data_IF_175589902659
#
_entry.id   IF_175589902659
#
_cell.length_a   1.000
_cell.length_b   1.000
_cell.length_c   1.000
_cell.angle_alpha   90.00
_cell.angle_beta   90.00
_cell.angle_gamma   90.00
#
_symmetry.space_group_name_H-M   'P 1'
#
loop_
_entity.id
_entity.type
_entity.pdbx_description
1 polymer ?
#
# COMPACT_ATOMS: atom_id res chain seq x y z
N UNK A 1 -35.80 15.03 -29.64
CA UNK A 1 -36.62 13.55 -29.38
C UNK A 1 -36.61 13.69 -27.67
N UNK A 2 -37.80 13.60 -27.47
CA UNK A 2 -38.12 13.59 -25.91
C UNK A 2 -37.90 12.28 -25.44
N UNK A 3 -37.62 12.05 -24.19
CA UNK A 3 -37.03 11.31 -23.29
C UNK A 3 -38.39 10.42 -22.92
N UNK A 4 -39.73 10.10 -22.88
CA UNK A 4 -40.64 9.96 -22.94
C UNK A 4 -41.41 8.69 -23.56
N UNK A 5 -40.28 8.35 -25.01
CA UNK A 5 -40.78 7.89 -26.57
C UNK A 5 -40.18 6.37 -26.21
N UNK A 6 -39.54 6.12 -25.20
CA UNK A 6 -38.87 5.05 -25.13
C UNK A 6 -38.87 3.85 -24.71
N UNK A 7 -39.48 4.39 -23.61
CA UNK A 7 -40.16 3.30 -22.32
C UNK A 7 -41.52 2.69 -22.87
N UNK A 8 -42.15 2.66 -23.75
CA UNK A 8 -43.54 2.26 -24.09
C UNK A 8 -43.51 0.74 -25.43
N UNK A 9 -42.25 0.35 -25.45
CA UNK A 9 -42.08 -0.66 -26.82
C UNK A 9 -41.80 -1.62 -25.82
N UNK A 10 -41.48 -2.63 -24.81
CA UNK A 10 -41.81 -3.85 -24.16
C UNK A 10 -42.81 -4.38 -23.39
N UNK A 11 -44.17 -4.66 -23.94
CA UNK A 11 -44.82 -5.52 -23.75
C UNK A 11 -45.18 -6.26 -24.68
N UNK A 12 -45.38 -7.61 -24.07
CA UNK A 12 -46.33 -8.83 -24.10
C UNK A 12 -45.83 -9.46 -25.27
N UNK A 13 -45.30 -10.63 -24.67
CA UNK A 13 -45.11 -11.62 -25.27
C UNK A 13 -44.32 -12.98 -24.42
N UNK A 14 -45.07 -13.35 -23.75
CA UNK A 14 -45.71 -14.68 -23.83
C UNK A 14 -44.67 -16.17 -23.68
N UNK A 15 -44.60 -16.82 -22.60
CA UNK A 15 -43.75 -18.15 -22.46
C UNK A 15 -43.79 -18.35 -20.89
N UNK A 16 -44.51 -19.44 -20.53
CA UNK A 16 -44.50 -19.84 -19.34
C UNK A 16 -43.60 -21.58 -19.64
N UNK A 17 -43.34 -22.29 -18.40
CA UNK A 17 -42.69 -23.33 -18.75
C UNK A 17 -41.36 -23.59 -19.12
N UNK A 18 -40.59 -23.96 -18.05
CA UNK A 18 -39.75 -24.62 -17.17
C UNK A 18 -38.96 -24.67 -16.41
N UNK A 19 -40.06 -24.86 -15.18
CA UNK A 19 -39.48 -25.45 -13.98
C UNK A 19 -39.83 -26.35 -13.80
N UNK A 20 -38.70 -27.44 -13.91
CA UNK A 20 -38.84 -28.09 -13.40
C UNK A 20 -37.35 -29.29 -13.62
N UNK A 21 -36.97 -29.97 -12.30
CA UNK A 21 -35.86 -30.92 -12.43
C UNK A 21 -34.19 -30.26 -12.32
N UNK A 22 -34.08 -29.88 -11.22
CA UNK A 22 -32.90 -29.43 -10.75
C UNK A 22 -32.69 -30.48 -9.01
N UNK A 23 -32.67 -31.37 -8.60
CA UNK A 23 -32.44 -32.63 -7.75
C UNK A 23 -31.64 -31.85 -6.82
N UNK A 24 -31.89 -31.74 -5.57
CA UNK A 24 -30.80 -31.13 -4.42
C UNK A 24 -29.93 -32.15 -4.43
N UNK A 25 -28.80 -32.01 -4.68
CA UNK A 25 -27.33 -33.27 -4.69
C UNK A 25 -26.40 -32.94 -5.49
N UNK A 26 -26.06 -32.28 -6.18
CA UNK A 26 -24.97 -31.71 -7.14
C UNK A 26 -24.12 -30.79 -6.90
N UNK A 27 -24.68 -29.55 -6.18
CA UNK A 27 -23.85 -28.49 -5.79
C UNK A 27 -22.56 -28.51 -4.68
N UNK A 28 -22.07 -29.68 -4.08
CA UNK A 28 -21.51 -29.88 -2.81
C UNK A 28 -20.30 -30.49 -3.41
N UNK A 29 -19.61 -30.69 -4.30
CA UNK A 29 -18.68 -31.65 -5.12
C UNK A 29 -17.63 -30.97 -5.82
N UNK A 30 -17.22 -29.14 -5.65
CA UNK A 30 -16.43 -28.60 -6.49
C UNK A 30 -15.37 -28.02 -5.32
N UNK A 31 -15.38 -28.25 -4.06
CA UNK A 31 -14.34 -27.41 -3.67
C UNK A 31 -13.20 -28.43 -3.13
N UNK A 32 -12.97 -29.33 -3.40
CA UNK A 32 -11.65 -30.26 -2.29
C UNK A 32 -10.94 -30.63 -3.51
N UNK A 33 -10.37 -29.85 -4.82
CA UNK A 33 -8.85 -29.65 -5.04
C UNK A 33 -8.76 -28.56 -5.50
N UNK A 34 -8.20 -27.92 -4.53
CA UNK A 34 -7.41 -26.49 -4.27
C UNK A 34 -5.77 -27.22 -4.25
N UNK A 35 -5.07 -27.98 -5.56
CA UNK A 35 -3.94 -28.15 -5.67
C UNK A 35 -3.08 -27.23 -5.18
N UNK A 36 -2.83 -27.32 -3.90
CA UNK A 36 -2.09 -26.27 -3.24
C UNK A 36 -0.60 -26.00 -4.38
N UNK A 37 -0.83 -24.70 -4.83
CA UNK A 37 0.10 -24.62 -6.31
C UNK A 37 1.80 -24.96 -5.79
N UNK A 38 2.53 -25.54 -6.06
CA UNK A 38 3.76 -25.38 -5.42
C UNK A 38 3.97 -23.91 -5.15
N UNK A 39 4.78 -23.82 -4.57
CA UNK A 39 5.55 -22.28 -4.36
C UNK A 39 6.90 -22.34 -5.35
N UNK A 40 7.10 -21.75 -6.13
CA UNK A 40 7.88 -21.69 -7.45
C UNK A 40 9.07 -21.00 -7.05
N UNK A 41 9.25 -20.26 -6.05
CA UNK A 41 10.24 -19.47 -5.34
C UNK A 41 10.87 -19.35 -3.42
N UNK A 42 11.34 -20.30 -3.06
CA UNK A 42 11.31 -20.32 -1.67
C UNK A 42 11.98 -19.12 -0.88
N UNK A 43 12.73 -17.82 -2.18
CA UNK A 43 12.84 -16.86 -1.42
C UNK A 43 12.22 -15.34 -1.44
N UNK A 44 10.94 -15.88 -1.76
CA UNK A 44 9.99 -15.09 -1.92
C UNK A 44 8.62 -15.33 -0.87
N UNK A 45 8.67 -17.21 -0.51
CA UNK A 45 8.05 -17.43 0.27
C UNK A 45 7.31 -16.65 1.34
N UNK A 46 6.11 -16.62 1.81
CA UNK A 46 5.74 -15.67 3.08
C UNK A 46 6.19 -14.43 2.75
N UNK A 47 6.39 -13.72 2.15
CA UNK A 47 6.91 -12.34 1.73
C UNK A 47 5.05 -11.30 2.24
N UNK A 48 5.15 -10.24 2.00
CA UNK A 48 4.06 -8.92 2.10
C UNK A 48 4.77 -7.92 1.48
N UNK A 49 4.72 -7.50 1.10
CA UNK A 49 4.93 -6.16 0.16
C UNK A 49 3.98 -5.50 0.31
N UNK A 50 3.67 -4.16 1.65
CA UNK A 50 2.73 -3.40 1.68
C UNK A 50 2.97 -1.87 1.04
N UNK A 51 3.89 -1.52 -0.23
CA UNK A 51 3.50 -0.47 -1.42
C UNK A 51 4.34 -0.81 -2.36
N UNK A 52 2.79 -1.29 -3.07
CA UNK A 52 3.25 -1.62 -4.70
C UNK A 52 2.23 -0.60 -5.35
N UNK A 53 2.94 -0.35 -6.58
CA UNK A 53 1.74 0.34 -8.02
C UNK A 53 1.94 -0.57 -8.92
N UNK A 54 0.68 -0.83 -9.38
CA UNK A 54 0.12 -1.56 -10.16
C UNK A 54 -1.33 -0.55 -11.58
N UNK A 55 -0.99 -0.94 -12.49
CA UNK A 55 -2.47 -0.61 -13.12
C UNK A 55 -4.03 -1.41 -12.73
N UNK A 56 -5.15 -0.86 -12.73
CA UNK A 56 -5.16 0.49 -13.84
C UNK A 56 -4.30 1.52 -12.45
N UNK A 57 -3.58 2.81 -13.69
CA UNK A 57 -3.39 3.94 -12.61
C UNK A 57 -3.46 5.05 -13.72
N UNK A 58 -3.09 6.12 -13.91
CA UNK A 58 -3.25 7.17 -14.32
C UNK A 58 -2.18 7.39 -14.93
N UNK A 59 -0.92 6.86 -14.43
CA UNK A 59 0.50 6.86 -14.93
C UNK A 59 0.68 5.22 -15.61
N UNK A 60 1.61 5.12 -16.24
CA UNK A 60 2.02 4.45 -16.87
C UNK A 60 2.97 3.37 -15.80
N UNK A 61 2.28 2.04 -15.72
CA UNK A 61 2.81 0.84 -15.12
C UNK A 61 3.23 -0.42 -15.26
N UNK A 62 4.14 -1.28 -15.04
CA UNK A 62 5.22 -2.18 -15.58
C UNK A 62 3.80 -3.17 -15.46
N UNK A 63 3.07 -3.58 -14.64
CA UNK A 63 2.08 -4.75 -14.47
C UNK A 63 0.93 -4.28 -14.23
N UNK A 64 -0.46 -5.01 -14.28
CA UNK A 64 -1.85 -4.67 -13.95
C UNK A 64 -1.76 -4.94 -12.62
N UNK A 65 -3.15 -5.24 -11.71
CA UNK A 65 -2.89 -5.55 -10.18
C UNK A 65 -3.48 -6.99 -10.12
N UNK A 66 -4.34 -7.54 -11.05
CA UNK A 66 -4.42 -8.96 -11.24
C UNK A 66 -3.58 -9.81 -11.84
N UNK A 67 -2.45 -9.45 -12.65
CA UNK A 67 -1.65 -10.38 -13.29
C UNK A 67 -0.76 -10.12 -12.07
N UNK A 68 0.07 -8.94 -11.64
CA UNK A 68 0.65 -9.18 -9.91
C UNK A 68 -0.04 -10.08 -8.50
N UNK A 69 -1.07 -10.09 -8.75
CA UNK A 69 -1.69 -10.67 -7.81
C UNK A 69 -1.91 -12.50 -7.78
N UNK A 70 -2.15 -12.93 -9.60
CA UNK A 70 -1.43 -14.10 -9.71
C UNK A 70 -0.02 -14.60 -9.59
N UNK A 71 1.28 -13.74 -9.91
CA UNK A 71 2.35 -14.37 -9.76
C UNK A 71 2.63 -14.21 -8.51
N UNK A 72 2.29 -13.24 -7.65
CA UNK A 72 3.30 -13.14 -6.56
C UNK A 72 2.81 -14.44 -5.74
N UNK A 73 1.43 -14.86 -6.20
CA UNK A 73 0.70 -16.12 -5.28
C UNK A 73 1.61 -17.72 -5.84
N UNK A 74 1.67 -16.99 -7.14
CA UNK A 74 2.54 -17.70 -7.52
C UNK A 74 4.12 -18.77 -7.14
N UNK A 75 4.41 -17.58 -7.14
CA UNK A 75 6.27 -17.06 -6.39
C UNK A 75 6.08 -17.24 -4.56
N UNK A 76 4.90 -17.60 -3.61
CA UNK A 76 4.63 -18.03 -2.70
C UNK A 76 4.60 -16.49 -1.89
N UNK A 77 4.31 -15.56 -2.01
CA UNK A 77 3.85 -14.29 -1.25
C UNK A 77 2.56 -14.37 -0.51
N UNK A 78 2.79 -14.25 0.99
CA UNK A 78 1.77 -13.91 1.40
C UNK A 78 0.56 -12.90 1.62
N UNK A 79 0.92 -11.68 1.23
CA UNK A 79 0.10 -10.31 0.66
C UNK A 79 1.11 -9.66 0.08
N UNK A 80 -0.47 -8.68 -0.49
CA UNK A 80 0.18 -7.59 -0.88
C UNK A 80 -0.75 -6.39 -0.85
N UNK A 81 -0.30 -5.41 -0.70
CA UNK A 81 -0.96 -3.65 -0.35
C UNK A 81 -0.47 -2.89 -1.67
N UNK A 82 -1.66 -2.80 -2.24
CA UNK A 82 -1.87 -1.45 -3.18
C UNK A 82 -1.62 -0.68 -2.62
N UNK A 83 -1.24 0.78 -3.28
CA UNK A 83 -0.98 1.99 -3.44
C UNK A 83 -1.46 2.72 -4.60
N UNK A 84 -2.68 3.65 -4.72
CA UNK A 84 -2.87 4.64 -6.20
C UNK A 84 -2.48 5.72 -5.10
N UNK A 85 -1.57 6.65 -6.17
CA UNK A 85 -1.82 8.29 -5.78
C UNK A 85 -3.14 9.44 -6.47
N UNK A 86 -3.90 8.32 -6.69
CA UNK A 86 -4.91 9.16 -7.34
C UNK A 86 -6.33 8.72 -7.15
N UNK A 87 -6.40 7.53 -6.82
CA UNK A 87 -7.79 6.26 -6.56
C UNK A 87 -7.47 5.49 -5.65
N UNK A 88 -8.84 5.10 -4.80
CA UNK A 88 -8.88 4.45 -3.58
C UNK A 88 -8.30 2.65 -4.03
N UNK A 89 -8.11 1.60 -3.58
CA UNK A 89 -7.63 0.25 -4.03
C UNK A 89 -8.35 -0.07 -3.40
N UNK A 90 -9.49 -0.35 -2.24
CA UNK A 90 -9.44 -1.56 -1.52
C UNK A 90 -11.00 -1.98 -1.88
N UNK A 91 -11.89 -0.91 -2.98
CA UNK A 91 -12.80 -1.62 -4.14
C UNK A 91 -12.00 -2.56 -4.64
N UNK A 92 -11.11 -2.27 -5.65
CA UNK A 92 -10.54 -3.68 -6.36
C UNK A 92 -9.81 -4.74 -5.51
N UNK A 93 -9.32 -4.74 -4.84
CA UNK A 93 -8.99 -5.38 -3.42
C UNK A 93 -10.17 -6.59 -3.40
N UNK A 94 -10.98 -6.19 -3.02
CA UNK A 94 -12.58 -6.90 -3.09
C UNK A 94 -12.41 -7.96 -4.52
N UNK A 95 -12.52 -7.58 -5.54
CA UNK A 95 -12.60 -8.18 -6.97
C UNK A 95 -11.18 -8.86 -7.13
N UNK A 96 -10.07 -8.43 -6.40
CA UNK A 96 -8.70 -9.42 -7.02
C UNK A 96 -9.34 -10.37 -6.28
N UNK A 97 -9.23 -9.89 -4.87
CA UNK A 97 -9.56 -11.93 -3.92
C UNK A 97 -10.37 -12.76 -4.39
N UNK A 98 -11.91 -12.16 -5.27
CA UNK A 98 -12.44 -13.33 -5.81
C UNK A 98 -11.84 -13.72 -7.23
N UNK A 99 -11.13 -13.46 -7.72
CA UNK A 99 -10.69 -13.53 -9.05
C UNK A 99 -9.13 -14.17 -8.54
N UNK A 100 -8.64 -14.25 -7.19
CA UNK A 100 -7.46 -15.06 -6.82
C UNK A 100 -7.56 -15.26 -5.30
N UNK A 101 -8.25 -16.56 -5.59
CA UNK A 101 -9.05 -17.20 -3.99
C UNK A 101 -7.53 -17.81 -3.47
N UNK A 102 -7.21 -17.32 -1.70
CA UNK A 102 -6.46 -17.96 -1.16
C UNK A 102 -5.55 -16.63 -0.91
N UNK A 103 -5.26 -16.01 -1.54
CA UNK A 103 -4.07 -14.64 -1.67
C UNK A 103 -4.49 -13.56 -1.10
N UNK A 104 -3.95 -12.98 -0.37
CA UNK A 104 -4.21 -12.03 0.94
C UNK A 104 -3.48 -10.55 -0.57
N UNK A 105 -4.83 -9.70 -0.63
CA UNK A 105 -4.80 -8.97 -1.74
C UNK A 105 -5.38 -7.44 -1.08
N UNK A 106 -4.87 -6.14 -0.35
CA UNK A 106 -5.39 -5.58 0.40
C UNK A 106 -5.19 -4.26 -0.49
N UNK A 107 -5.68 -3.33 -0.11
CA UNK A 107 -6.15 -1.91 -1.05
C UNK A 107 -6.22 -0.70 0.08
N UNK A 108 -6.21 0.54 -0.11
CA UNK A 108 -5.20 1.77 0.71
C UNK A 108 -6.06 2.72 0.24
N UNK A 109 -5.63 3.82 0.74
CA UNK A 109 -6.57 5.57 0.24
C UNK A 109 -5.36 6.26 0.40
N UNK A 110 -5.02 6.92 -0.20
CA UNK A 110 -4.26 8.37 -0.23
C UNK A 110 -4.79 9.68 -0.27
N UNK A 111 -4.66 10.51 0.59
CA UNK A 111 -5.04 11.62 0.77
C UNK A 111 -4.64 12.68 0.11
N UNK A 112 -4.63 12.15 -1.35
CA UNK A 112 -4.33 13.17 -2.67
C UNK A 112 -5.25 14.03 -2.99
N UNK A 113 -5.49 15.05 -4.15
CA UNK A 113 -6.23 16.22 -4.82
C UNK A 113 -7.31 15.27 -4.70
N UNK A 114 -7.27 14.33 -5.46
CA UNK A 114 -8.55 13.19 -6.23
C UNK A 114 -9.28 13.49 -5.10
N UNK A 115 -9.47 13.33 -3.99
CA UNK A 115 -10.14 13.24 -2.72
C UNK A 115 -10.70 14.69 -2.19
N UNK A 116 -10.39 15.61 -2.68
CA UNK A 116 -10.59 17.22 -1.94
C UNK A 116 -9.44 17.95 -2.02
N UNK A 117 -9.59 18.72 -1.51
CA UNK A 117 -8.03 19.69 -1.57
C UNK A 117 -7.63 20.02 0.16
N UNK A 118 -8.34 19.03 0.60
CA UNK A 118 -7.95 18.96 2.20
C UNK A 118 -7.85 17.63 2.61
N UNK A 119 -7.04 17.02 3.64
CA UNK A 119 -7.85 15.88 4.50
C UNK A 119 -8.71 15.67 4.78
N UNK A 120 -9.49 13.96 3.79
CA UNK A 120 -11.14 13.58 3.63
C UNK A 120 -11.16 13.06 4.46
N UNK A 121 -12.24 13.89 5.64
CA UNK A 121 -12.53 12.43 6.67
C UNK A 121 -13.61 11.31 5.86
N UNK A 122 -14.65 12.00 5.29
CA UNK A 122 -15.59 10.92 4.72
C UNK A 122 -14.85 10.31 3.92
N UNK A 123 -13.98 10.58 3.25
CA UNK A 123 -13.26 9.77 2.13
C UNK A 123 -12.38 8.60 2.62
N UNK A 124 -11.93 9.23 3.99
CA UNK A 124 -11.65 7.71 4.97
C UNK A 124 -12.50 6.10 5.56
N UNK A 125 -13.51 7.53 6.04
CA UNK A 125 -14.64 6.50 6.79
C UNK A 125 -15.43 5.31 5.71
N UNK A 126 -16.01 6.43 4.21
CA UNK A 126 -15.83 5.20 3.55
C UNK A 126 -15.10 4.44 2.95
N UNK A 127 -13.76 4.22 2.82
CA UNK A 127 -13.10 3.58 2.16
C UNK A 127 -12.85 2.41 3.59
N UNK A 128 -12.94 2.65 4.86
CA UNK A 128 -13.23 1.60 6.17
C UNK A 128 -14.58 0.67 5.54
N UNK A 129 -15.88 1.54 5.70
CA UNK A 129 -16.74 0.88 5.16
C UNK A 129 -16.81 0.12 3.77
N UNK A 130 -16.23 -0.16 2.91
CA UNK A 130 -16.12 -0.59 1.95
C UNK A 130 -15.92 -2.07 1.95
N UNK A 131 -17.13 -2.65 1.51
CA UNK A 131 -17.08 -4.23 1.36
C UNK A 131 -16.00 -5.27 1.52
N UNK A 132 -16.16 -6.15 2.24
CA UNK A 132 -14.88 -7.31 2.48
C UNK A 132 -13.96 -6.33 3.55
N UNK A 133 -13.88 -5.42 4.06
CA UNK A 133 -13.22 -4.64 4.65
C UNK A 133 -11.29 -4.36 4.56
N UNK A 134 -11.15 -4.45 3.33
CA UNK A 134 -10.52 -4.53 2.76
C UNK A 134 -9.20 -3.31 2.41
N UNK A 135 -9.17 -1.90 3.09
CA UNK A 135 -8.85 -1.10 3.38
C UNK A 135 -7.96 -1.04 4.45
N UNK A 136 -6.50 -1.02 4.20
CA UNK A 136 -5.40 -1.74 5.05
C UNK A 136 -4.36 -0.76 5.68
N UNK A 137 -4.73 0.54 4.66
CA UNK A 137 -4.08 1.85 5.14
C UNK A 137 -4.19 2.91 4.78
N UNK A 138 -4.33 3.87 5.10
CA UNK A 138 -4.29 5.81 4.99
C UNK A 138 -3.55 6.26 4.70
N UNK A 139 -2.80 6.55 3.79
CA UNK A 139 -1.43 7.68 3.55
C UNK A 139 -2.23 8.66 3.48
N UNK A 140 -1.25 9.93 4.00
CA UNK A 140 -1.34 11.36 4.21
C UNK A 140 -1.11 11.35 3.12
N UNK A 141 -1.43 12.79 2.85
CA UNK A 141 -0.80 13.12 1.01
C UNK A 141 0.73 12.83 0.86
N UNK A 142 0.53 12.41 -0.71
CA UNK A 142 1.73 12.14 -1.13
C UNK A 142 2.62 13.00 -2.23
N UNK A 143 1.86 12.58 -3.63
CA UNK A 143 2.11 13.87 -4.54
C UNK A 143 1.66 15.24 -4.60
N UNK A 144 0.29 15.37 -3.11
CA UNK A 144 0.43 16.45 -3.18
C UNK A 144 0.17 17.09 -1.58
N UNK A 145 1.56 16.52 -1.35
CA UNK A 145 2.33 17.17 0.17
C UNK A 145 3.00 18.34 0.06
N UNK A 146 2.53 19.31 1.38
CA UNK A 146 3.64 20.38 1.10
C UNK A 146 5.05 20.05 1.00
N UNK A 147 5.34 19.07 1.72
CA UNK A 147 6.86 18.72 1.35
C UNK A 147 7.31 17.23 0.67
N UNK A 148 8.02 17.40 -0.17
CA UNK A 148 9.16 18.32 0.01
C UNK A 148 8.74 19.31 -0.94
N UNK A 149 9.25 20.62 -1.05
CA UNK A 149 8.85 21.86 -2.37
C UNK A 149 8.44 20.96 -3.17
N UNK A 150 7.16 22.12 -3.77
CA UNK A 150 6.98 21.11 -5.38
C UNK A 150 7.98 21.48 -6.64
N UNK A 151 8.97 22.31 -6.30
CA UNK A 151 10.24 22.42 -7.50
C UNK A 151 11.14 20.94 -7.41
N UNK A 152 11.32 20.54 -6.17
CA UNK A 152 12.11 18.95 -6.15
C UNK A 152 11.26 18.15 -6.25
N UNK A 153 10.04 18.22 -5.58
CA UNK A 153 9.03 16.59 -6.29
C UNK A 153 8.80 16.45 -7.82
N UNK A 154 8.59 17.57 -8.45
CA UNK A 154 8.22 17.51 -9.47
C UNK A 154 6.95 17.31 -9.82
N UNK A 155 5.86 18.06 -8.99
CA UNK A 155 4.46 17.92 -8.72
C UNK A 155 3.76 19.49 -9.21
N UNK A 156 4.26 20.20 -10.00
CA UNK A 156 3.26 21.39 -9.65
C UNK A 156 2.09 20.87 -9.63
N UNK A 157 1.41 22.26 -8.34
CA UNK A 157 0.13 22.10 -8.14
C UNK A 157 -0.23 22.56 -6.95
N UNK A 158 -2.12 22.11 -6.65
CA UNK A 158 -1.93 22.58 -4.93
C UNK A 158 -1.39 21.77 -4.12
N UNK A 159 -1.27 21.92 -2.67
CA UNK A 159 -0.74 21.08 -1.82
C UNK A 159 -2.10 21.13 -0.43
N UNK A 160 -1.65 19.87 -0.04
CA UNK A 160 -2.64 19.54 1.34
C UNK A 160 -1.95 19.62 2.33
N UNK A 161 -1.79 20.67 3.31
CA UNK A 161 -1.13 20.72 4.75
C UNK A 161 -1.31 19.56 5.35
N UNK A 162 -0.76 18.92 6.08
CA UNK A 162 -1.21 18.04 7.28
C UNK A 162 -1.20 18.88 8.74
N UNK A 163 -0.47 19.94 8.79
CA UNK A 163 -0.24 20.90 10.03
C UNK A 163 -0.84 22.18 9.52
N UNK A 164 -0.72 23.31 10.11
CA UNK A 164 -1.02 24.71 10.41
C UNK A 164 0.30 25.43 10.34
N UNK A 165 0.10 27.24 10.28
CA UNK A 165 1.22 27.43 10.04
C UNK A 165 2.04 27.88 11.15
N UNK A 166 0.99 27.08 12.40
CA UNK A 166 1.59 27.46 13.83
C UNK A 166 2.67 26.02 14.11
N UNK A 167 2.78 24.83 13.54
CA UNK A 167 2.99 23.53 13.67
C UNK A 167 2.20 22.72 14.22
N UNK A 168 0.57 23.14 14.21
CA UNK A 168 -0.40 21.89 14.74
C UNK A 168 -1.06 21.04 13.99
N UNK A 169 -0.86 20.32 14.18
CA UNK A 169 -1.72 19.13 13.22
C UNK A 169 -3.27 19.75 13.09
N UNK A 170 -3.85 19.33 12.00
CA UNK A 170 -4.97 19.76 11.52
C UNK A 170 -5.93 19.11 11.74
N UNK A 171 -7.11 19.18 12.79
CA UNK A 171 -8.23 18.19 13.02
C UNK A 171 -8.71 17.48 12.41
N UNK A 172 -8.64 17.31 10.59
CA UNK A 172 -9.09 16.40 9.90
C UNK A 172 -8.34 15.23 9.79
N UNK A 173 -6.47 15.62 10.50
CA UNK A 173 -5.99 14.54 10.44
C UNK A 173 -5.75 13.84 11.37
N UNK A 174 -6.19 14.35 12.82
CA UNK A 174 -6.35 13.64 14.28
C UNK A 174 -7.62 12.99 13.83
N UNK A 175 -8.51 13.26 13.13
CA UNK A 175 -9.83 12.55 13.06
C UNK A 175 -9.57 10.97 12.01
N UNK A 176 -8.71 11.03 11.00
CA UNK A 176 -8.49 10.32 10.17
C UNK A 176 -7.54 9.52 11.30
N UNK A 177 -6.48 9.82 11.84
CA UNK A 177 -5.60 8.77 12.89
C UNK A 177 -6.73 7.88 13.85
N UNK A 178 -7.58 8.21 14.40
CA UNK A 178 -8.25 8.06 15.06
C UNK A 178 -9.55 7.38 14.76
N UNK A 179 -9.94 7.06 13.20
CA UNK A 179 -10.53 5.98 13.08
C UNK A 179 -9.43 5.20 12.14
N UNK A 180 -8.32 5.35 11.91
CA UNK A 180 -7.21 4.23 11.45
C UNK A 180 -7.00 3.49 13.57
N UNK A 181 -7.20 3.87 14.38
CA UNK A 181 -7.01 3.65 15.38
C UNK A 181 -8.03 2.66 15.90
N UNK A 182 -9.54 3.13 15.48
CA UNK A 182 -10.45 2.18 15.66
C UNK A 182 -10.89 1.34 15.18
N UNK A 183 -10.22 0.73 13.70
CA UNK A 183 -10.41 0.20 12.54
C UNK A 183 -8.79 -0.80 12.64
N UNK A 184 -7.90 -0.48 13.69
CA UNK A 184 -6.86 -0.92 13.67
C UNK A 184 -5.84 -1.24 12.28
N UNK A 185 -6.12 -0.05 11.55
CA UNK A 185 -5.37 -0.27 10.24
C UNK A 185 -4.47 0.64 10.10
N UNK A 186 -3.46 0.90 9.76
CA UNK A 186 -2.40 1.63 8.99
C UNK A 186 -2.60 2.91 8.94
N UNK A 187 -2.03 3.74 9.84
CA UNK A 187 -2.08 5.40 8.93
C UNK A 187 -0.52 5.61 8.73
N UNK A 188 -0.45 6.18 7.57
CA UNK A 188 0.82 6.24 6.92
C UNK A 188 1.38 7.67 6.57
N UNK A 189 2.50 8.06 6.94
CA UNK A 189 2.62 9.71 7.51
C UNK A 189 2.66 10.14 5.48
N UNK A 190 3.03 9.05 4.49
CA UNK A 190 2.66 9.75 3.05
C UNK A 190 4.05 10.31 3.04
N UNK A 191 4.30 11.37 2.55
CA UNK A 191 5.15 12.46 1.73
C UNK A 191 5.48 13.83 3.09
N UNK A 192 5.00 13.66 4.18
CA UNK A 192 5.53 14.80 5.22
C UNK A 192 6.90 14.89 5.71
N UNK A 193 7.30 15.61 5.98
CA UNK A 193 8.58 16.05 6.20
C UNK A 193 9.11 15.16 7.34
N UNK A 194 10.36 15.65 7.76
CA UNK A 194 10.56 14.88 9.19
C UNK A 194 10.16 15.00 10.54
N UNK A 195 10.00 16.48 11.01
CA UNK A 195 9.59 17.45 11.46
C UNK A 195 7.87 17.06 11.52
N UNK A 196 7.04 17.21 10.58
CA UNK A 196 5.53 16.70 10.08
C UNK A 196 5.29 15.22 11.21
N UNK A 197 6.31 14.48 10.25
CA UNK A 197 6.29 12.83 10.71
C UNK A 197 6.52 12.81 12.19
N UNK A 198 7.52 13.08 12.89
CA UNK A 198 7.96 13.27 14.29
C UNK A 198 6.62 13.57 15.05
N UNK A 199 5.96 15.02 14.86
CA UNK A 199 4.24 15.33 15.48
C UNK A 199 3.21 14.56 15.28
N UNK A 200 3.74 13.88 14.13
CA UNK A 200 2.15 12.51 13.84
C UNK A 200 2.57 11.72 14.81
N UNK A 201 3.74 11.54 14.74
CA UNK A 201 3.95 10.11 15.64
C UNK A 201 3.80 10.16 16.99
N UNK A 202 3.85 11.58 17.38
CA UNK A 202 3.65 11.91 18.80
C UNK A 202 1.96 11.79 19.15
N UNK A 203 1.41 12.57 18.31
CA UNK A 203 -0.40 12.43 18.34
C UNK A 203 -0.50 11.04 18.48
N UNK A 204 -0.26 10.05 17.24
CA UNK A 204 -0.33 8.70 16.52
C UNK A 204 -0.36 8.04 18.51
N UNK A 205 0.26 8.06 18.79
CA UNK A 205 0.79 7.62 20.27
C UNK A 205 -0.79 8.04 21.11
N UNK A 206 -0.97 9.03 21.42
CA UNK A 206 -1.99 9.90 21.95
C UNK A 206 -3.11 9.25 22.10
N UNK A 207 -3.39 9.00 20.86
CA UNK A 207 -4.76 8.62 20.12
C UNK A 207 -5.08 6.81 19.87
N UNK A 208 -3.93 6.70 20.34
CA UNK A 208 -3.88 4.58 19.97
C UNK A 208 -3.52 4.31 18.77
N UNK A 209 -3.22 4.90 17.47
CA UNK A 209 -2.70 4.62 16.16
C UNK A 209 -1.37 3.55 16.66
N UNK A 210 -1.77 2.41 16.76
CA UNK A 210 -0.75 1.06 16.76
C UNK A 210 -0.21 0.81 15.95
N UNK A 211 -0.58 1.01 14.74
CA UNK A 211 0.07 1.29 13.29
C UNK A 211 0.26 2.26 12.64
N UNK A 212 1.21 2.69 13.03
CA UNK A 212 1.68 4.05 12.61
C UNK A 212 2.83 4.14 12.09
N UNK A 213 2.31 4.63 10.85
CA UNK A 213 3.78 4.16 9.79
C UNK A 213 4.42 5.26 9.36
N UNK A 214 5.95 5.74 9.23
CA UNK A 214 6.50 6.80 8.30
C UNK A 214 7.16 5.81 6.99
N UNK A 215 6.79 6.49 6.21
CA UNK A 215 6.88 6.12 5.07
C UNK A 215 8.00 6.78 4.45
N UNK A 216 8.90 5.79 3.73
CA UNK A 216 10.29 5.49 2.84
C UNK A 216 11.05 6.41 3.48
N UNK A 217 11.26 6.05 5.06
CA UNK A 217 12.45 6.21 5.70
C UNK A 217 13.82 6.61 5.85
N UNK A 218 14.28 5.74 4.72
CA UNK A 218 15.92 5.70 4.07
C UNK A 218 15.95 6.77 2.62
N UNK A 219 14.61 7.49 2.45
CA UNK A 219 14.73 8.19 1.05
C UNK A 219 15.84 9.33 1.27
N UNK A 220 16.32 9.89 0.65
CA UNK A 220 17.49 11.09 0.53
C UNK A 220 16.09 12.22 0.42
N UNK A 221 15.43 11.85 -0.34
CA UNK A 221 14.17 13.54 -0.03
C UNK A 221 13.66 12.99 1.10
N UNK A 222 13.00 13.04 1.78
CA UNK A 222 12.41 12.85 3.13
C UNK A 222 13.41 13.12 4.05
N UNK A 223 14.79 12.40 4.16
CA UNK A 223 15.95 13.27 4.79
C UNK A 223 16.01 12.71 6.14
N UNK A 224 14.89 11.78 6.68
CA UNK A 224 14.94 11.31 7.68
C UNK A 224 16.76 11.14 8.63
N UNK A 225 16.91 11.33 9.51
CA UNK A 225 18.13 11.15 10.15
C UNK A 225 17.66 9.96 11.12
N UNK A 226 19.03 9.15 11.29
CA UNK A 226 18.59 7.70 12.23
C UNK A 226 18.13 7.97 13.46
N UNK A 227 18.57 9.35 14.06
CA UNK A 227 17.91 9.52 15.53
C UNK A 227 16.33 9.88 15.46
N UNK A 228 16.58 10.86 14.37
CA UNK A 228 14.47 11.17 14.02
C UNK A 228 13.83 9.84 13.87
N UNK A 229 14.32 9.12 13.09
CA UNK A 229 13.88 7.64 13.38
C UNK A 229 13.86 6.55 14.83
N UNK A 230 14.92 6.57 15.37
CA UNK A 230 14.55 6.74 16.77
C UNK A 230 13.44 6.66 17.33
N UNK A 231 13.65 8.62 17.42
CA UNK A 231 12.47 8.96 18.46
C UNK A 231 11.35 8.98 17.90
N UNK A 232 11.11 8.66 16.55
CA UNK A 232 10.08 7.98 15.83
C UNK A 232 9.28 6.68 16.58
N UNK A 233 10.35 5.79 16.61
CA UNK A 233 10.01 4.17 16.98
C UNK A 233 9.48 4.67 18.63
N UNK A 234 10.35 5.21 19.33
CA UNK A 234 10.67 5.40 20.72
C UNK A 234 8.72 6.57 20.82
N UNK A 235 8.53 6.83 20.26
CA UNK A 235 6.83 7.13 20.02
C UNK A 235 5.78 6.16 19.62
N UNK A 236 6.29 4.82 19.10
CA UNK A 236 5.53 3.55 18.93
C UNK A 236 4.96 3.68 17.21
N UNK A 237 5.94 4.33 16.66
CA UNK A 237 6.08 4.26 15.06
C UNK A 237 6.75 2.69 14.77
N UNK A 238 6.40 2.48 13.59
CA UNK A 238 6.61 1.74 12.45
C UNK A 238 7.51 2.36 11.96
N UNK A 239 8.82 1.63 10.96
CA UNK A 239 9.42 2.34 9.81
C UNK A 239 9.56 1.43 8.53
N UNK A 240 8.79 2.41 7.52
CA UNK A 240 8.97 1.68 6.21
C UNK A 240 10.33 2.12 5.31
N UNK A 241 11.09 1.25 4.76
CA UNK A 241 12.51 0.98 4.34
C UNK A 241 12.11 0.73 2.63
N UNK A 242 11.84 1.43 1.85
CA UNK A 242 11.60 1.46 0.31
C UNK A 242 13.26 0.88 -0.52
N UNK A 243 12.40 0.00 -1.37
CA UNK A 243 13.27 -0.36 -2.63
C UNK A 243 13.91 0.33 -3.47
N UNK A 244 13.19 1.27 -3.76
CA UNK A 244 12.89 2.22 -5.01
C UNK A 244 14.34 2.91 -5.34
N UNK A 245 14.65 3.77 -4.17
CA UNK A 245 15.58 4.67 -3.65
C UNK A 245 17.11 3.97 -4.56
N UNK A 246 17.29 2.91 -4.31
CA UNK A 246 18.28 2.22 -4.51
C UNK A 246 18.23 1.76 -6.37
N UNK A 247 17.29 2.12 -6.50
CA UNK A 247 16.96 1.90 -8.44
C UNK A 247 17.08 3.32 -8.84
N UNK A 248 17.15 4.18 -8.55
CA UNK A 248 17.04 5.16 -8.90
C UNK A 248 18.07 5.77 -9.87
N UNK A 249 17.80 6.62 -10.53
CA UNK A 249 19.43 7.20 -11.36
C UNK A 249 19.50 7.46 -13.05
N UNK A 250 20.21 8.02 -13.91
CA UNK A 250 20.51 7.12 -14.40
C UNK A 250 20.50 6.06 -15.28
N UNK A 251 19.74 6.10 -16.05
CA UNK A 251 19.38 4.86 -16.67
C UNK A 251 18.37 4.29 -16.32
N UNK A 252 17.69 4.47 -15.47
CA UNK A 252 16.27 3.94 -14.73
C UNK A 252 15.16 4.71 -15.10
N UNK A 253 13.81 4.28 -15.00
CA UNK A 253 12.39 5.12 -15.77
C UNK A 253 12.63 6.35 -14.17
N UNK A 254 13.48 6.77 -13.51
CA UNK A 254 13.68 8.01 -12.37
C UNK A 254 14.84 8.34 -12.08
N UNK A 255 15.60 8.98 -13.52
CA UNK A 255 16.80 9.38 -13.64
C UNK A 255 17.14 10.30 -13.18
N UNK A 256 16.07 11.19 -13.00
CA UNK A 256 16.68 12.66 -11.65
C UNK A 256 16.97 12.33 -10.63
N UNK A 257 16.12 11.31 -9.73
CA UNK A 257 16.65 10.97 -8.27
C UNK A 257 18.36 10.71 -8.10
N UNK A 258 18.82 10.76 -6.91
CA UNK A 258 20.11 10.13 -6.29
C UNK A 258 20.11 9.03 -6.14
N UNK A 259 20.79 7.88 -6.84
CA UNK A 259 20.11 6.56 -6.42
C UNK A 259 21.23 6.34 -4.98
N UNK A 260 20.30 5.82 -3.84
CA UNK A 260 20.66 5.02 -2.89
C UNK A 260 21.53 4.49 -2.49
N UNK A 261 22.78 4.29 -2.01
CA UNK A 261 24.15 3.13 -2.31
C UNK A 261 23.85 1.98 -1.36
N UNK A 262 24.24 0.66 -1.79
CA UNK A 262 23.73 -0.53 -0.44
C UNK A 262 24.03 -0.60 0.41
N UNK A 263 25.26 0.12 0.87
CA UNK A 263 25.92 0.31 2.06
C UNK A 263 24.66 1.50 3.05
N UNK A 264 24.35 2.54 2.46
CA UNK A 264 23.42 3.28 2.99
C UNK A 264 21.90 2.65 3.20
N UNK A 265 21.63 1.57 2.33
CA UNK A 265 20.43 0.89 2.53
C UNK A 265 20.64 -0.15 3.59
N UNK A 266 21.67 -0.92 3.75
CA UNK A 266 21.52 -2.00 4.64
C UNK A 266 22.09 -0.89 5.92
N UNK A 267 22.52 0.03 6.24
CA UNK A 267 22.59 0.68 7.30
C UNK A 267 21.12 1.08 7.75
N UNK A 268 20.30 1.44 7.06
CA UNK A 268 19.04 1.43 7.45
C UNK A 268 18.15 0.68 7.92
N UNK A 269 17.81 -0.99 7.20
CA UNK A 269 17.63 -2.01 7.56
C UNK A 269 17.73 -2.53 8.78
N UNK A 270 19.09 -2.24 9.11
CA UNK A 270 19.88 -2.74 10.18
C UNK A 270 19.88 -1.75 11.61
N UNK A 271 19.31 -0.70 11.50
CA UNK A 271 18.79 0.23 12.49
C UNK A 271 18.08 -0.18 13.65
N UNK A 272 16.73 -1.32 13.20
CA UNK A 272 15.57 -1.20 14.34
C UNK A 272 14.92 -2.05 13.44
N UNK A 273 15.38 -3.27 12.96
CA UNK A 273 14.61 -4.68 12.24
C UNK A 273 13.40 -4.48 12.92
N UNK A 274 13.33 -5.06 14.53
CA UNK A 274 12.51 -5.48 15.11
C UNK A 274 11.14 -4.73 14.88
N UNK A 275 10.78 -2.66 14.77
CA UNK A 275 9.88 -1.84 14.36
C UNK A 275 9.85 -1.41 13.19
N UNK A 276 10.59 -2.42 11.86
CA UNK A 276 10.76 -1.69 10.75
C UNK A 276 10.58 -2.77 9.85
N UNK A 277 10.27 -2.45 8.26
CA UNK A 277 9.76 -3.39 7.70
C UNK A 277 10.17 -3.07 5.92
N UNK A 278 10.80 -3.72 5.01
CA UNK A 278 10.67 -3.65 4.11
C UNK A 278 9.54 -3.83 2.74
N UNK A 279 9.33 -2.26 1.79
CA UNK A 279 8.63 -2.55 1.11
C UNK A 279 9.34 -2.08 -0.24
N UNK A 280 8.78 -2.53 -1.54
CA UNK A 280 9.47 -2.68 -2.85
C UNK A 280 9.17 -0.78 -3.66
N UNK A 281 7.73 -0.75 -3.17
CA UNK A 281 7.71 1.14 -3.87
C UNK A 281 7.49 1.30 -5.29
N UNK A 282 7.40 -0.04 -5.60
CA UNK A 282 7.61 0.05 -7.39
C UNK A 282 6.56 -0.27 -8.06
N UNK A 283 6.74 -0.60 -9.35
CA UNK A 283 5.44 -0.27 -10.42
C UNK A 283 5.57 0.86 -11.47
N UNK A 284 6.47 1.63 -11.15
CA UNK A 284 6.55 2.65 -12.42
C UNK A 284 7.33 2.41 -13.31
N UNK A 285 6.72 2.54 -14.75
CA UNK A 285 7.40 2.30 -16.20
C UNK A 285 8.59 2.86 -15.86
N UNK A 286 9.21 1.95 -17.19
CA UNK A 286 10.97 1.54 -17.03
C UNK A 286 11.73 1.37 -15.63
N UNK A 287 11.17 0.98 -14.50
CA UNK A 287 11.14 0.21 -13.09
C UNK A 287 11.09 -1.29 -13.04
N UNK A 288 12.12 -2.36 -12.44
CA UNK A 288 11.88 -3.88 -12.12
C UNK A 288 10.39 -3.89 -11.71
N UNK A 289 9.93 -4.65 -11.74
CA UNK A 289 8.06 -4.84 -11.18
C UNK A 289 8.51 -5.31 -9.86
N UNK A 290 7.22 -5.57 -9.29
CA UNK A 290 7.37 -5.30 -7.77
C UNK A 290 7.84 -6.59 -7.13
N UNK A 291 7.13 -7.79 -7.95
CA UNK A 291 8.09 -9.05 -7.41
C UNK A 291 9.61 -9.45 -7.72
N UNK A 292 10.21 -8.42 -8.97
CA UNK A 292 11.69 -8.75 -8.92
C UNK A 292 12.59 -7.93 -8.21
N UNK A 293 11.89 -6.83 -7.83
CA UNK A 293 12.61 -5.66 -7.23
C UNK A 293 12.41 -6.14 -5.63
N UNK A 294 11.29 -6.99 -5.31
CA UNK A 294 11.70 -7.53 -3.74
C UNK A 294 12.77 -8.97 -4.01
N UNK A 295 12.90 -9.56 -4.77
CA UNK A 295 14.01 -10.44 -5.05
C UNK A 295 15.12 -10.20 -4.80
N UNK A 296 15.47 -8.97 -5.95
CA UNK A 296 16.72 -8.23 -5.88
C UNK A 296 16.95 -7.47 -4.55
N UNK A 297 15.99 -7.08 -3.56
CA UNK A 297 16.23 -6.69 -2.62
C UNK A 297 16.40 -7.42 -1.30
N UNK A 298 15.92 -8.68 -1.57
CA UNK A 298 16.53 -9.57 -0.50
C UNK A 298 17.74 -10.55 -0.72
N UNK A 299 18.42 -10.55 -1.93
CA UNK A 299 19.34 -11.02 -2.70
C UNK A 299 20.29 -10.13 -2.14
N UNK A 300 20.11 -8.55 -2.01
CA UNK A 300 21.20 -7.75 -2.00
C UNK A 300 21.38 -7.72 -0.12
N UNK A 301 20.31 -7.98 0.52
CA UNK A 301 20.20 -7.54 1.82
C UNK A 301 21.23 -9.13 2.25
N UNK A 302 21.08 -10.33 1.83
CA UNK A 302 22.06 -11.28 1.86
C UNK A 302 23.48 -11.31 1.85
N UNK A 303 23.31 -10.75 0.37
CA UNK A 303 24.97 -10.61 0.10
C UNK A 303 25.57 -10.00 1.44
N UNK A 304 24.74 -8.83 1.84
CA UNK A 304 25.31 -7.69 2.26
C UNK A 304 25.55 -7.82 3.73
N UNK A 305 25.66 -9.28 4.19
CA UNK A 305 25.22 -9.97 5.48
C UNK A 305 24.28 -9.45 6.29
N UNK A 306 22.72 -9.10 5.73
CA UNK A 306 22.01 -8.96 6.89
C UNK A 306 21.48 -10.75 7.19
N UNK A 307 21.26 -10.71 8.47
CA UNK A 307 20.56 -12.18 8.54
C UNK A 307 19.34 -12.57 8.35
N UNK A 308 19.40 -14.05 7.88
CA UNK A 308 17.44 -14.41 7.94
C UNK A 308 17.21 -14.11 8.80
N UNK A 309 16.93 -13.99 10.30
CA UNK A 309 16.21 -13.53 10.77
C UNK A 309 15.84 -12.01 10.86
N UNK A 310 16.38 -10.98 10.68
CA UNK A 310 16.11 -9.86 10.01
C UNK A 310 15.47 -9.43 8.84
N UNK A 311 16.07 -10.32 7.83
CA UNK A 311 15.32 -10.45 6.80
C UNK A 311 13.19 -10.71 6.71
N UNK A 312 13.73 -11.89 7.23
CA UNK A 312 12.47 -12.71 7.79
C UNK A 312 11.20 -11.56 9.02
N UNK A 313 11.69 -10.70 9.88
CA UNK A 313 11.01 -9.46 10.05
C UNK A 313 11.02 -8.80 8.97
N UNK A 314 11.85 -8.49 8.19
CA UNK A 314 11.66 -7.18 7.87
C UNK A 314 10.43 -7.29 6.68
N UNK A 315 10.43 -8.82 5.98
CA UNK A 315 9.89 -8.86 4.60
C UNK A 315 8.61 -9.72 4.86
N UNK A 316 8.26 -10.33 6.10
CA UNK A 316 7.66 -11.34 5.73
C UNK A 316 6.56 -11.23 7.58
N UNK A 317 7.19 -11.14 8.74
CA UNK A 317 6.79 -11.30 10.23
C UNK A 317 5.87 -9.66 10.07
N UNK A 318 7.04 -8.54 10.35
CA UNK A 318 6.90 -7.12 10.15
C UNK A 318 5.50 -6.77 9.80
N UNK A 319 5.39 -7.05 8.40
CA UNK A 319 4.72 -6.37 7.48
C UNK A 319 2.94 -7.79 7.80
N UNK A 320 3.14 -8.79 7.71
CA UNK A 320 2.12 -9.09 8.06
C UNK A 320 1.13 -8.74 9.41
N UNK A 321 1.94 -8.62 10.64
CA UNK A 321 1.42 -8.35 11.55
C UNK A 321 0.55 -6.67 11.15
N UNK A 322 1.45 -6.04 10.52
CA UNK A 322 0.58 -4.42 10.34
C UNK A 322 -0.80 -4.99 9.54
N UNK A 323 -0.23 -5.82 8.43
CA UNK A 323 -1.75 -6.48 7.34
C UNK A 323 -3.02 -7.12 8.51
N UNK A 324 -2.53 -7.32 9.64
CA UNK A 324 -3.46 -8.04 10.94
C UNK A 324 -3.72 -9.41 9.83
N UNK A 325 -2.53 -10.59 9.55
CA UNK A 325 -2.17 -11.95 9.30
C UNK A 325 -1.56 -12.26 10.21
N UNK A 326 -1.44 -12.20 11.14
CA UNK A 326 -1.08 -12.86 12.51
C UNK A 326 -1.91 -14.67 12.69
#
# INVERSE_FOLDING_TARGET
>A
MDRRSFLKRAGAAGGAALLSNLLPGEVVQAAENSEQTAITDPLLAGVCDLHIHAAPDTKERTVNELELCRRAQEVGYRAVLFKSNVWSCQDRAYLLQQAVPGFGCFGSLVMNLAFGEKVNVYAAEQALKTTGNLCRCIWMPTQNAVYPPTAEAGHPGATIPVVNHAGHLLPEVIRVMELCAESDIIFATGHSSPEESLIMARKAKEVGVRKFVITHANSRIWKLTHDQIRQAVDAGAWIEYCYLPRLWGPGSGIPNFERQSVGEFINYVRLIPERSFVSTDLGSAGMPEPIEGMRRCIEEMTVSGVSQREIDLLVRVNPAKLLGLE
#
